data_IF_139210336790
#
_entry.id   IF_139210336790
#
_cell.length_a   1.000
_cell.length_b   1.000
_cell.length_c   1.000
_cell.angle_alpha   90.00
_cell.angle_beta   90.00
_cell.angle_gamma   90.00
#
_symmetry.space_group_name_H-M   'P 1'
#
loop_
_entity.id
_entity.type
_entity.pdbx_description
1 polymer ?
#
# COMPACT_ATOMS: atom_id res chain seq x y z
N UNK A 1 -0.11 27.10 -20.86
CA UNK A 1 -0.26 27.85 -19.47
C UNK A 1 -1.81 27.25 -18.71
N UNK A 2 -1.98 26.11 -19.55
CA UNK A 2 -3.38 25.38 -18.78
C UNK A 2 -3.28 23.97 -18.48
N UNK A 3 -2.20 23.47 -17.70
CA UNK A 3 -2.18 22.11 -17.10
C UNK A 3 -2.12 22.04 -15.49
N UNK A 4 -2.73 23.72 -14.61
CA UNK A 4 -2.61 23.36 -13.58
C UNK A 4 -3.98 23.27 -12.77
N UNK A 5 -4.06 22.53 -11.88
CA UNK A 5 -5.35 22.04 -10.97
C UNK A 5 -6.53 21.26 -11.36
N UNK A 6 -5.92 20.05 -11.49
CA UNK A 6 -6.72 18.59 -10.84
C UNK A 6 -6.15 17.48 -10.91
N UNK A 7 -5.46 17.06 -9.36
CA UNK A 7 -5.19 16.17 -9.40
C UNK A 7 -3.79 15.38 -8.62
N UNK A 8 -3.47 15.67 -7.51
CA UNK A 8 -4.74 14.65 -6.14
C UNK A 8 -3.96 14.94 -4.77
N UNK A 9 -4.29 14.88 -3.51
CA UNK A 9 -4.03 15.11 -2.23
C UNK A 9 -4.09 13.21 -2.17
N UNK A 10 -4.15 12.45 -2.37
CA UNK A 10 -4.52 11.23 -1.79
C UNK A 10 -3.76 10.89 -0.70
N UNK A 11 -4.46 10.48 0.46
CA UNK A 11 -3.72 9.91 1.77
C UNK A 11 -4.58 8.72 1.98
N UNK A 12 -3.88 7.62 2.20
CA UNK A 12 -4.09 6.25 2.85
C UNK A 12 -3.25 6.19 4.46
N UNK A 13 -3.79 5.58 4.77
CA UNK A 13 -3.70 5.18 6.24
C UNK A 13 -3.94 3.74 6.87
N UNK A 14 -3.04 3.41 7.24
CA UNK A 14 -3.06 2.12 8.22
C UNK A 14 -3.62 2.40 9.68
N UNK A 15 -4.75 2.08 9.88
CA UNK A 15 -4.77 1.90 11.72
C UNK A 15 -5.14 1.01 12.35
N UNK A 16 -4.23 0.92 13.09
CA UNK A 16 -4.38 -0.37 14.24
C UNK A 16 -5.30 0.16 15.38
N UNK A 17 -6.37 -0.61 16.00
CA UNK A 17 -7.31 -0.11 17.16
C UNK A 17 -7.66 -1.52 17.47
N UNK A 18 -7.20 -1.14 19.08
CA UNK A 18 -8.00 -2.32 19.81
C UNK A 18 -9.63 -2.54 19.86
N UNK A 19 -9.66 -4.01 19.59
CA UNK A 19 -11.12 -4.20 19.09
C UNK A 19 -11.97 -4.34 20.20
N UNK A 20 -11.44 -3.87 21.45
CA UNK A 20 -12.29 -4.53 22.84
C UNK A 20 -12.91 -3.03 23.17
N UNK A 21 -11.91 -2.33 23.13
CA UNK A 21 -11.87 -0.63 23.87
C UNK A 21 -12.06 0.21 22.65
N UNK A 22 -11.87 0.01 21.11
CA UNK A 22 -11.87 1.21 20.13
C UNK A 22 -10.67 2.17 20.03
N UNK A 23 -9.44 1.75 21.28
CA UNK A 23 -8.44 2.29 21.46
C UNK A 23 -7.64 2.66 20.27
N UNK A 24 -6.83 3.60 20.02
CA UNK A 24 -6.02 3.63 18.21
C UNK A 24 -4.69 2.88 19.76
N UNK A 25 -4.36 1.82 18.91
CA UNK A 25 -3.31 1.37 19.13
C UNK A 25 -2.18 1.99 18.43
N UNK A 26 -1.96 2.28 17.14
CA UNK A 26 -0.95 3.18 16.48
C UNK A 26 -1.28 3.96 14.84
N UNK A 27 -0.77 4.32 14.14
CA UNK A 27 -1.14 4.54 12.94
C UNK A 27 -0.10 4.73 11.83
N UNK A 28 -0.48 4.29 10.68
CA UNK A 28 0.85 4.72 9.50
C UNK A 28 0.21 5.27 8.36
N UNK A 29 0.29 6.36 8.16
CA UNK A 29 -0.07 7.12 7.20
C UNK A 29 1.33 6.91 5.46
N UNK A 30 0.74 6.60 4.45
CA UNK A 30 1.14 6.46 3.36
C UNK A 30 2.03 7.33 2.90
N UNK A 31 3.36 7.64 2.12
CA UNK A 31 3.44 9.16 1.33
C UNK A 31 2.26 9.40 0.33
N UNK A 32 1.97 10.84 0.57
CA UNK A 32 1.44 11.84 -0.18
C UNK A 32 1.74 11.37 -1.59
N UNK A 33 0.13 10.56 -2.13
CA UNK A 33 0.53 10.75 -4.36
C UNK A 33 0.01 11.89 -4.59
N UNK A 34 0.72 12.43 -5.71
CA UNK A 34 0.64 13.43 -5.93
C UNK A 34 0.12 13.50 -7.72
N UNK A 35 0.40 11.97 -8.12
CA UNK A 35 -0.04 11.34 -9.68
C UNK A 35 -1.52 11.62 -9.92
N UNK A 36 -2.11 12.15 -11.09
CA UNK A 36 -3.84 11.59 -10.94
C UNK A 36 -3.70 10.04 -11.62
N UNK A 37 -2.87 9.48 -11.65
CA UNK A 37 -2.47 8.22 -12.17
C UNK A 37 -2.14 7.69 -11.21
N UNK A 38 -2.77 6.11 -11.33
CA UNK A 38 -1.69 5.14 -9.99
C UNK A 38 -0.35 4.71 -10.68
N UNK A 39 0.02 4.24 -9.48
CA UNK A 39 1.63 3.91 -9.85
C UNK A 39 1.99 2.83 -10.93
N UNK A 40 2.91 3.05 -12.10
CA UNK A 40 2.95 1.67 -13.31
C UNK A 40 2.00 2.42 -14.19
N UNK A 41 0.96 2.99 -14.20
CA UNK A 41 -0.15 3.30 -15.18
C UNK A 41 0.44 4.14 -16.26
N UNK A 42 1.31 4.85 -16.17
CA UNK A 42 2.47 5.15 -17.37
C UNK A 42 3.34 4.47 -17.86
N UNK A 43 3.39 3.32 -17.86
CA UNK A 43 4.80 2.18 -18.18
C UNK A 43 3.97 1.65 -19.29
N UNK A 44 3.42 2.40 -20.15
CA UNK A 44 3.23 1.55 -21.69
C UNK A 44 1.72 0.97 -21.49
N UNK A 45 0.98 0.55 -20.35
CA UNK A 45 -0.38 -0.21 -20.37
C UNK A 45 -1.49 0.51 -21.36
N UNK A 46 -1.46 2.22 -21.13
CA UNK A 46 -2.44 2.75 -21.78
C UNK A 46 -2.29 4.02 -22.44
N UNK A 47 -1.30 4.53 -22.79
CA UNK A 47 -0.15 5.34 -23.94
C UNK A 47 -0.94 5.23 -24.66
N UNK A 48 -2.09 4.68 -25.32
CA UNK A 48 -2.28 4.34 -27.17
C UNK A 48 -3.67 4.38 -27.05
N UNK A 49 -4.74 3.77 -26.28
CA UNK A 49 -6.07 3.61 -26.67
C UNK A 49 -6.75 3.02 -25.40
N UNK A 50 -6.34 2.98 -23.96
CA UNK A 50 -6.83 2.53 -22.84
C UNK A 50 -7.37 3.26 -22.01
N UNK A 51 -8.48 3.16 -21.02
CA UNK A 51 -8.94 3.33 -19.73
C UNK A 51 -8.24 3.82 -18.34
N UNK A 52 -7.34 5.26 -18.65
CA UNK A 52 -6.38 5.06 -17.51
C UNK A 52 -6.39 4.47 -16.26
N UNK A 53 -5.86 3.94 -15.38
CA UNK A 53 -6.26 3.69 -13.93
C UNK A 53 -6.00 4.20 -13.09
N UNK A 54 -7.19 5.30 -12.36
CA UNK A 54 -6.76 6.42 -11.53
C UNK A 54 -6.59 5.59 -10.25
N UNK A 55 -5.60 6.31 -8.80
CA UNK A 55 -5.76 5.88 -7.83
C UNK A 55 -6.81 5.27 -6.95
N UNK A 56 -6.87 3.84 -6.66
CA UNK A 56 -7.58 3.63 -5.35
C UNK A 56 -7.41 3.54 -4.11
N UNK A 57 -8.23 3.34 -3.05
CA UNK A 57 -8.46 3.49 -1.61
C UNK A 57 -7.01 2.34 -1.63
N UNK A 58 -6.93 2.37 0.00
CA UNK A 58 -5.86 1.43 0.33
C UNK A 58 -6.34 -0.36 0.30
N UNK A 59 -5.24 -0.95 -0.27
CA UNK A 59 -6.12 -2.47 -0.50
C UNK A 59 -5.87 -3.50 0.69
N UNK A 60 -6.73 -4.27 1.08
CA UNK A 60 -7.21 -4.93 2.38
C UNK A 60 -6.00 -5.46 3.24
N UNK A 61 -5.56 -4.84 4.07
CA UNK A 61 -4.64 -5.11 5.23
C UNK A 61 -4.33 -7.07 5.63
N UNK A 62 -3.29 -7.40 5.19
CA UNK A 62 -3.48 -8.90 6.08
C UNK A 62 -2.38 -8.88 7.12
N UNK A 63 -2.43 -9.55 8.70
CA UNK A 63 -1.98 -9.12 9.51
C UNK A 63 -1.19 -10.82 10.23
N UNK A 64 0.45 -10.98 10.14
CA UNK A 64 0.98 -12.06 9.87
C UNK A 64 1.04 -12.57 11.79
N UNK A 65 1.15 -13.74 11.91
CA UNK A 65 0.80 -14.03 13.40
C UNK A 65 2.54 -13.56 14.29
N UNK A 66 3.05 -13.03 14.12
CA UNK A 66 4.30 -12.24 14.63
C UNK A 66 3.55 -11.01 14.80
N UNK A 67 2.23 -10.66 13.88
CA UNK A 67 1.79 -8.90 14.45
C UNK A 67 2.42 -8.19 13.28
N UNK A 68 3.02 -8.87 12.30
CA UNK A 68 3.55 -7.58 11.02
C UNK A 68 2.32 -7.07 10.00
N UNK A 69 1.99 -6.11 9.77
CA UNK A 69 0.79 -6.03 8.97
C UNK A 69 1.30 -5.54 7.70
N UNK A 70 0.97 -6.04 6.62
CA UNK A 70 1.57 -6.42 5.10
C UNK A 70 0.02 -5.37 4.79
N UNK A 71 0.46 -4.00 4.09
CA UNK A 71 -0.41 -3.17 3.47
C UNK A 71 0.18 -2.80 1.58
N UNK A 72 -0.97 -2.91 0.90
CA UNK A 72 -0.76 -2.39 -0.08
C UNK A 72 -1.31 -1.61 -1.09
N UNK A 73 -0.72 -0.62 -1.66
CA UNK A 73 -1.35 0.42 -2.20
C UNK A 73 -2.01 0.59 -2.89
N UNK A 74 -3.15 0.89 -3.19
CA UNK A 74 -3.93 1.23 -4.36
C UNK A 74 -3.72 2.70 -5.31
N UNK A 75 -2.49 3.29 -4.87
CA UNK A 75 -2.04 4.53 -5.37
C UNK A 75 -0.61 4.51 -6.01
N UNK A 76 0.10 4.12 -4.67
CA UNK A 76 1.85 4.31 -5.26
C UNK A 76 1.97 2.86 -5.48
N UNK A 77 1.77 1.99 -5.36
CA UNK A 77 2.35 0.42 -5.44
C UNK A 77 3.17 0.36 -4.21
N UNK A 78 3.77 0.61 -3.36
CA UNK A 78 3.84 0.55 -2.11
C UNK A 78 3.68 -1.08 -1.67
N UNK A 79 4.36 -1.81 -1.66
CA UNK A 79 3.76 -3.06 -0.54
C UNK A 79 4.73 -2.55 0.75
N UNK A 80 4.03 -2.33 2.15
CA UNK A 80 4.64 -2.00 3.04
C UNK A 80 4.44 -3.53 4.20
N UNK A 81 5.45 -3.42 4.75
CA UNK A 81 5.32 -4.81 5.85
C UNK A 81 4.88 -3.51 7.10
N UNK A 82 4.57 -3.47 7.66
CA UNK A 82 4.44 -2.71 9.39
C UNK A 82 4.32 -3.16 10.55
N UNK A 83 5.46 -2.66 11.75
CA UNK A 83 5.33 -3.36 12.68
C UNK A 83 5.87 -2.38 13.74
N UNK A 84 5.35 -2.05 14.75
CA UNK A 84 5.47 -1.13 15.70
C UNK A 84 6.59 -2.17 17.13
N UNK A 85 7.63 -2.58 16.66
CA UNK A 85 8.69 -2.99 17.18
C UNK A 85 9.04 -2.41 18.66
N UNK A 86 9.28 -1.60 19.34
CA UNK A 86 9.45 -0.94 20.20
C UNK A 86 8.43 -0.97 21.44
N UNK A 87 7.13 -1.07 20.44
CA UNK A 87 5.42 -0.89 21.39
C UNK A 87 5.47 -0.01 21.79
N UNK A 88 6.00 1.41 21.17
CA UNK A 88 5.84 2.71 21.89
C UNK A 88 4.01 3.67 21.06
N UNK A 89 3.40 2.60 20.19
CA UNK A 89 2.28 3.23 19.79
C UNK A 89 2.45 4.16 18.68
N UNK A 90 4.18 4.14 18.50
CA UNK A 90 4.43 4.66 17.01
C UNK A 90 5.22 4.97 16.09
N UNK A 91 4.21 4.63 14.93
CA UNK A 91 4.95 4.12 13.56
C UNK A 91 6.12 4.71 13.37
N UNK A 92 7.67 4.70 13.34
CA UNK A 92 8.24 4.86 12.85
C UNK A 92 8.88 4.71 11.31
N UNK A 93 10.34 5.29 10.99
CA UNK A 93 10.75 4.14 9.53
C UNK A 93 11.82 3.18 10.08
N UNK A 94 11.95 2.95 10.92
CA UNK A 94 12.20 2.01 11.18
C UNK A 94 11.45 0.23 11.84
N UNK A 95 10.03 1.25 11.65
CA UNK A 95 8.90 0.28 11.67
C UNK A 95 8.38 -0.28 10.64
N UNK A 96 8.87 0.44 9.58
CA UNK A 96 7.97 -0.12 8.21
C UNK A 96 9.45 -0.44 7.20
N UNK A 97 8.86 -1.57 6.65
CA UNK A 97 10.01 -1.75 5.52
C UNK A 97 8.81 -1.67 4.21
N UNK A 98 9.39 -1.39 3.06
CA UNK A 98 8.77 -1.38 1.57
C UNK A 98 8.98 -1.64 1.00
N UNK A 99 8.53 -2.97 -0.25
CA UNK A 99 8.70 -2.99 -1.25
C UNK A 99 8.19 -2.24 -2.38
N UNK A 100 8.79 -1.67 -3.56
CA UNK A 100 8.53 -0.83 -4.20
C UNK A 100 8.08 -1.49 -5.74
N UNK A 101 6.73 -2.28 -6.07
CA UNK A 101 6.46 -2.45 -6.95
C UNK A 101 5.99 -1.75 -8.22
N UNK A 102 6.17 -0.59 -7.64
CA UNK A 102 5.78 0.59 -9.21
C UNK A 102 4.99 0.20 -10.20
N UNK A 103 3.77 -0.43 -9.17
CA UNK A 103 2.39 -0.83 -9.66
C UNK A 103 1.49 -0.71 -8.65
N UNK A 104 0.02 -0.60 -9.06
CA UNK A 104 -0.96 -0.30 -8.05
C UNK A 104 -1.36 -1.47 -7.97
N UNK A 105 -1.67 -1.54 -6.13
CA UNK A 105 -2.45 -3.00 -5.70
C UNK A 105 -3.72 -2.50 -5.55
N UNK A 106 -4.96 -3.87 -5.58
CA UNK A 106 -6.22 -3.37 -5.36
C UNK A 106 -6.82 -4.53 -4.16
N UNK A 107 -5.84 -5.61 -4.58
CA UNK A 107 -5.63 -6.84 -4.29
C UNK A 107 -5.39 -6.95 -2.47
N UNK A 108 -5.78 -7.75 -1.54
CA UNK A 108 -5.16 -8.04 -0.30
C UNK A 108 -3.89 -8.87 -0.46
N UNK A 109 -2.84 -8.57 0.07
CA UNK A 109 -1.65 -9.45 0.04
C UNK A 109 -1.87 -10.80 1.33
N UNK A 110 -1.50 -11.94 0.37
CA UNK A 110 -1.77 -13.47 1.52
C UNK A 110 -0.44 -13.72 1.61
N UNK A 111 -1.08 -14.58 2.65
CA UNK A 111 -0.01 -15.33 3.74
C UNK A 111 -0.32 -17.18 3.55
N UNK A 112 1.25 -17.71 3.42
CA UNK A 112 1.34 -18.93 4.16
C UNK A 112 2.33 -19.11 4.82
N UNK A 113 2.58 -19.72 5.33
CA UNK A 113 3.93 -20.75 6.23
C UNK A 113 5.05 -20.16 5.41
N UNK A 114 6.00 -19.42 5.95
CA UNK A 114 7.23 -18.81 5.11
C UNK A 114 6.68 -18.14 3.92
N UNK A 115 5.69 -17.67 3.87
CA UNK A 115 5.67 -16.78 2.23
C UNK A 115 4.57 -16.11 2.05
N UNK A 116 4.69 -14.71 1.80
CA UNK A 116 4.07 -13.91 1.52
C UNK A 116 3.64 -13.80 -0.31
N UNK A 117 2.61 -13.38 -0.67
CA UNK A 117 2.14 -13.28 -2.02
C UNK A 117 1.11 -11.69 -2.24
N UNK A 118 1.87 -10.74 -2.81
CA UNK A 118 1.18 -9.84 -3.58
C UNK A 118 0.97 -9.77 -4.86
N UNK A 119 -0.46 -9.41 -5.40
CA UNK A 119 -0.68 -9.26 -6.54
C UNK A 119 -1.15 -8.36 -7.02
N UNK A 120 -0.28 -6.79 -7.67
CA UNK A 120 -0.74 -5.53 -8.57
C UNK A 120 -1.58 -6.11 -9.38
N UNK A 121 -2.64 -4.72 -9.69
CA UNK A 121 -3.85 -4.75 -10.60
C UNK A 121 -3.63 -5.42 -11.97
N UNK A 122 -2.24 -5.59 -12.75
CA UNK A 122 -1.21 -6.15 -13.77
C UNK A 122 0.08 -6.38 -13.70
N UNK A 123 0.55 -7.42 -14.40
CA UNK A 123 2.07 -7.04 -14.03
C UNK A 123 2.29 -8.17 -12.89
N UNK A 124 3.53 -8.85 -12.72
CA UNK A 124 3.90 -9.91 -12.24
C UNK A 124 3.40 -9.78 -10.60
N UNK A 125 3.17 -11.30 -10.24
CA UNK A 125 2.75 -11.52 -9.15
C UNK A 125 4.25 -11.64 -8.47
N UNK A 126 4.43 -10.78 -6.92
CA UNK A 126 5.28 -11.17 -6.39
C UNK A 126 5.25 -11.82 -4.94
N UNK A 127 6.60 -12.85 -5.09
CA UNK A 127 5.72 -13.86 -4.00
C UNK A 127 7.59 -13.72 -3.12
N UNK A 128 7.60 -13.47 -1.96
CA UNK A 128 8.58 -13.50 -0.65
C UNK A 128 8.32 -14.67 -0.13
N UNK A 129 9.57 -15.41 0.00
CA UNK A 129 10.20 -16.77 0.76
C UNK A 129 10.92 -16.69 2.13
N UNK A 130 10.79 -16.77 3.02
CA UNK A 130 11.38 -17.23 3.98
C UNK A 130 12.46 -18.14 4.12
#
# INVERSE_FOLDING_TARGET
>A
EHLQRHGGSLRNWVVAIDAGTGSTLWTSEERRWWDAAAAGERDWHNFIDGPICLPDAQAIPVIAGDGTVYAASGHSGDLRAIRDKDGDGVIGPLDVSTFKANKCFLNSPSLAPGMLVAAPCWGPAYVFKA
#
